data_IF_875736462129
#
_entry.id   IF_875736462129
#
_cell.length_a   1.000
_cell.length_b   1.000
_cell.length_c   1.000
_cell.angle_alpha   90.00
_cell.angle_beta   90.00
_cell.angle_gamma   90.00
#
_symmetry.space_group_name_H-M   'P 1'
#
loop_
_entity.id
_entity.type
_entity.pdbx_description
1 polymer ?
#
# COMPACT_ATOMS: atom_id res chain seq x y z
N UNK A 1 14.21 1.96 9.81
CA UNK A 1 12.46 1.88 9.33
C UNK A 1 11.83 2.93 8.53
N UNK A 2 11.84 4.09 8.90
CA UNK A 2 11.14 4.76 8.07
C UNK A 2 10.98 5.04 7.01
N UNK A 3 12.25 4.89 6.31
CA UNK A 3 12.52 5.03 4.58
C UNK A 3 12.18 3.78 3.92
N UNK A 4 12.11 2.49 4.48
CA UNK A 4 11.54 1.27 4.19
C UNK A 4 9.91 1.39 4.12
N UNK A 5 9.27 1.32 5.29
CA UNK A 5 7.92 2.09 5.47
C UNK A 5 7.37 3.02 4.93
N UNK A 6 8.19 4.02 4.28
CA UNK A 6 7.49 4.86 3.36
C UNK A 6 7.62 4.32 1.51
N UNK A 7 8.69 3.65 1.48
CA UNK A 7 8.67 2.70 0.11
C UNK A 7 7.65 1.60 0.04
N UNK A 8 7.71 0.71 0.42
CA UNK A 8 6.40 -0.08 0.89
C UNK A 8 4.75 0.74 0.62
N UNK A 9 4.78 1.52 1.69
CA UNK A 9 3.45 2.58 1.43
C UNK A 9 3.16 3.51 0.06
N UNK A 10 4.28 3.96 -0.69
CA UNK A 10 4.44 4.09 -1.85
C UNK A 10 3.98 3.28 -2.74
N UNK A 11 5.23 2.49 -2.84
CA UNK A 11 4.77 1.30 -4.33
C UNK A 11 3.19 0.52 -3.60
N UNK A 12 2.51 0.41 -2.54
CA UNK A 12 1.05 -0.17 -2.29
C UNK A 12 0.31 1.27 -3.21
N UNK A 13 0.43 2.38 -3.02
CA UNK A 13 -0.68 3.40 -3.44
C UNK A 13 -0.57 3.34 -4.55
N UNK A 14 0.52 3.03 -5.50
CA UNK A 14 0.77 2.87 -7.02
C UNK A 14 0.82 1.66 -7.09
N UNK A 15 0.61 0.41 -6.69
CA UNK A 15 0.18 -0.53 -6.89
C UNK A 15 -1.86 -0.66 -7.25
N UNK A 16 -2.48 -0.14 -5.81
CA UNK A 16 -3.66 0.06 -5.84
C UNK A 16 -3.97 1.28 -7.18
N UNK A 17 -3.62 2.52 -7.08
CA UNK A 17 -3.57 2.64 -8.38
C UNK A 17 -4.10 2.85 -9.60
N UNK A 18 -2.87 1.75 -10.13
CA UNK A 18 -2.59 0.78 -11.46
C UNK A 18 -3.49 0.23 -11.38
N UNK A 19 -4.33 -0.82 -10.14
CA UNK A 19 -5.31 -1.83 -10.12
C UNK A 19 -6.69 -1.10 -10.87
N UNK A 20 -6.71 0.17 -10.24
CA UNK A 20 -8.35 0.69 -10.44
C UNK A 20 -8.15 1.75 -11.46
N UNK A 21 -6.93 2.25 -12.14
CA UNK A 21 -6.79 2.85 -13.57
C UNK A 21 -7.44 2.10 -14.94
N UNK A 22 -8.41 3.04 -15.30
CA UNK A 22 -9.41 2.67 -16.23
C UNK A 22 -8.87 2.62 -17.62
N UNK A 23 -7.10 2.75 -18.24
CA UNK A 23 -6.67 2.85 -19.18
C UNK A 23 -5.39 1.67 -18.77
N UNK A 24 -5.65 0.73 -19.30
CA UNK A 24 -4.04 -0.10 -18.88
C UNK A 24 -3.13 0.31 -19.33
N UNK A 25 -1.86 0.22 -18.65
CA UNK A 25 -0.43 0.69 -19.21
C UNK A 25 0.12 -0.84 -19.96
N UNK A 26 0.06 -0.78 -21.31
CA UNK A 26 0.78 -1.40 -22.05
C UNK A 26 2.06 -1.50 -22.11
N UNK A 27 2.72 -2.11 -22.06
CA UNK A 27 4.78 -1.90 -22.34
C UNK A 27 5.07 -3.45 -23.12
N UNK A 28 5.45 -3.47 -24.55
CA UNK A 28 5.61 -4.19 -25.18
C UNK A 28 4.28 -5.17 -24.96
N UNK A 29 4.38 -6.53 -24.81
CA UNK A 29 3.46 -7.07 -24.46
C UNK A 29 2.80 -7.61 -23.34
N UNK A 30 3.52 -6.72 -22.43
CA UNK A 30 2.99 -6.84 -20.86
C UNK A 30 1.66 -6.08 -20.58
N UNK A 31 0.40 -6.20 -19.51
CA UNK A 31 -0.17 -5.29 -19.72
C UNK A 31 -0.47 -4.96 -18.02
N UNK A 32 -0.05 -3.43 -17.81
CA UNK A 32 -0.40 -3.21 -15.95
C UNK A 32 -1.03 -3.01 -15.59
N UNK A 33 -2.30 -3.00 -14.88
CA UNK A 33 -3.39 -2.44 -13.84
C UNK A 33 -4.36 -2.49 -15.15
N UNK A 34 -5.46 -1.78 -14.46
CA UNK A 34 -6.73 -1.43 -15.20
C UNK A 34 -7.74 -3.14 -15.01
N UNK A 35 -7.17 -3.66 -14.40
CA UNK A 35 -7.99 -5.04 -14.45
C UNK A 35 -9.16 -5.24 -14.17
N UNK A 36 -9.75 -4.45 -13.25
CA UNK A 36 -11.24 -4.68 -13.23
C UNK A 36 -11.76 -3.80 -14.92
N UNK A 37 -11.58 -3.21 -15.54
CA UNK A 37 -12.00 -2.60 -16.85
C UNK A 37 -11.40 -3.48 -17.76
N UNK A 38 -10.67 -4.29 -17.65
CA UNK A 38 -9.85 -5.03 -19.01
C UNK A 38 -10.70 -6.67 -18.80
N UNK A 39 -11.16 -6.77 -17.58
CA UNK A 39 -11.55 -7.98 -17.65
C UNK A 39 -13.07 -8.27 -18.34
N UNK A 40 -13.01 -9.33 -19.00
CA UNK A 40 -14.62 -9.78 -19.92
C UNK A 40 -15.43 -9.19 -18.69
N UNK A 41 -17.13 -8.99 -19.47
CA UNK A 41 -18.06 -8.51 -18.75
C UNK A 41 -18.41 -9.60 -17.80
N UNK A 42 -18.52 -10.84 -18.17
CA UNK A 42 -18.82 -11.67 -16.72
C UNK A 42 -17.91 -12.01 -15.39
N UNK A 43 -16.98 -11.48 -15.35
CA UNK A 43 -15.69 -11.23 -14.75
C UNK A 43 -15.87 -10.22 -13.97
N UNK A 44 -16.19 -8.79 -14.24
CA UNK A 44 -15.85 -7.65 -14.17
C UNK A 44 -16.46 -7.22 -12.93
N UNK A 45 -17.40 -7.94 -12.50
CA UNK A 45 -17.91 -7.53 -10.91
C UNK A 45 -17.11 -8.41 -9.86
N UNK A 46 -16.58 -10.10 -10.09
CA UNK A 46 -15.93 -10.52 -9.15
C UNK A 46 -14.48 -9.68 -9.04
N UNK A 47 -13.56 -8.40 -10.22
CA UNK A 47 -12.74 -8.22 -10.28
C UNK A 47 -12.74 -6.91 -9.37
N UNK A 48 -14.40 -6.42 -9.41
CA UNK A 48 -14.22 -5.00 -8.96
C UNK A 48 -14.05 -5.97 -7.34
N UNK A 49 -14.97 -6.56 -7.03
CA UNK A 49 -15.20 -6.84 -5.65
C UNK A 49 -13.88 -7.70 -4.97
N UNK A 50 -13.17 -7.96 -5.37
CA UNK A 50 -11.81 -9.06 -5.11
C UNK A 50 -11.14 -7.93 -4.65
N UNK A 51 -10.94 -6.78 -5.58
CA UNK A 51 -10.05 -5.29 -5.59
C UNK A 51 -10.27 -4.53 -4.64
N UNK A 52 -11.49 -4.22 -4.41
CA UNK A 52 -12.38 -3.36 -3.07
C UNK A 52 -12.24 -3.74 -2.18
N UNK A 53 -11.97 -5.30 -1.13
CA UNK A 53 -11.95 -5.94 -0.32
C UNK A 53 -10.38 -6.20 -0.33
N UNK A 54 -9.77 -6.18 -1.44
CA UNK A 54 -8.24 -6.52 -0.76
C UNK A 54 -7.97 -4.67 -0.54
N UNK A 55 -7.81 -3.67 -1.22
CA UNK A 55 -8.08 -2.29 -1.38
C UNK A 55 -8.33 -1.93 0.32
N UNK A 56 -9.59 -2.18 0.76
CA UNK A 56 -10.32 -2.12 2.30
C UNK A 56 -9.30 -2.69 3.38
N UNK A 57 -9.34 -4.17 2.97
CA UNK A 57 -8.06 -4.65 4.09
C UNK A 57 -6.92 -3.53 4.82
N UNK A 58 -6.20 -3.31 2.94
CA UNK A 58 -4.99 -2.61 2.82
C UNK A 58 -4.85 -1.59 3.82
N UNK A 59 -6.51 -0.40 3.63
CA UNK A 59 -6.31 0.28 4.16
C UNK A 59 -6.78 0.93 5.96
N UNK A 60 -7.79 0.05 5.96
CA UNK A 60 -7.55 -1.50 7.78
C UNK A 60 -6.27 -1.29 8.09
N UNK A 61 -5.55 -2.04 7.68
CA UNK A 61 -4.11 -2.55 8.13
C UNK A 61 -3.27 -1.15 8.07
N UNK A 62 -3.31 -0.50 7.45
CA UNK A 62 -2.53 0.90 7.31
C UNK A 62 -3.13 2.23 8.38
N UNK A 63 -4.11 2.13 8.71
CA UNK A 63 -4.69 3.30 10.10
C UNK A 63 -4.43 2.30 11.18
N UNK A 64 -4.59 0.72 11.37
CA UNK A 64 -4.30 0.18 12.29
C UNK A 64 -2.54 0.32 12.89
N UNK A 65 -2.05 -0.17 12.05
CA UNK A 65 -0.41 0.34 12.41
C UNK A 65 -0.38 1.90 12.59
N UNK A 66 -0.80 2.82 11.99
CA UNK A 66 -0.54 4.75 12.24
C UNK A 66 -1.24 4.30 13.84
N UNK A 67 -2.07 4.28 13.86
CA UNK A 67 -2.82 3.72 15.25
C UNK A 67 -2.27 3.14 16.30
N UNK A 68 -0.91 2.10 16.57
CA UNK A 68 -0.74 1.50 17.42
C UNK A 68 0.51 1.96 17.37
N UNK A 69 1.33 3.07 16.39
CA UNK A 69 2.69 3.39 16.51
C UNK A 69 2.54 4.96 17.04
N UNK A 70 0.98 5.33 17.20
CA UNK A 70 1.03 6.63 17.83
C UNK A 70 0.78 6.01 19.28
N UNK A 71 0.04 5.43 19.84
CA UNK A 71 0.02 4.99 21.24
C UNK A 71 1.36 4.29 21.96
N UNK A 72 2.13 3.85 20.91
CA UNK A 72 3.20 3.10 21.25
C UNK A 72 4.33 4.65 21.80
N UNK A 73 4.50 5.61 20.94
CA UNK A 73 4.96 7.19 21.65
C UNK A 73 4.58 7.52 22.04
N UNK A 74 3.39 7.69 23.10
CA UNK A 74 2.75 7.60 24.10
C UNK A 74 3.36 7.24 25.53
N UNK A 75 3.55 6.28 25.43
CA UNK A 75 4.46 5.49 26.35
C UNK A 75 5.28 6.12 26.84
N UNK A 76 5.68 6.17 28.28
CA UNK A 76 6.43 6.83 29.03
C UNK A 76 7.48 5.43 29.40
N UNK A 77 8.46 5.99 28.65
CA UNK A 77 9.91 4.83 28.48
C UNK A 77 10.63 4.57 26.83
N UNK A 78 10.06 5.11 25.87
CA UNK A 78 10.57 5.18 24.84
C UNK A 78 12.27 5.69 25.14
N UNK A 79 12.77 4.81 25.18
CA UNK A 79 14.50 5.18 24.68
C UNK A 79 14.81 6.26 23.71
N UNK A 80 15.23 7.41 23.89
CA UNK A 80 15.57 8.05 22.71
C UNK A 80 16.28 7.54 21.35
N UNK A 81 15.70 7.48 20.58
CA UNK A 81 16.85 6.79 19.28
C UNK A 81 18.15 7.14 18.97
N UNK A 82 18.58 6.13 19.51
CA UNK A 82 20.40 6.14 19.85
C UNK A 82 21.24 6.85 18.92
N UNK A 83 21.05 7.89 19.02
CA UNK A 83 21.96 9.00 18.00
C UNK A 83 23.26 8.04 17.59
N UNK A 84 22.89 7.42 16.63
CA UNK A 84 24.20 6.91 15.93
C UNK A 84 25.30 7.77 15.90
N UNK A 85 26.56 7.63 16.84
CA UNK A 85 27.24 8.50 16.90
C UNK A 85 28.26 7.83 15.31
N UNK A 86 28.07 8.42 14.96
CA UNK A 86 28.82 8.57 13.54
C UNK A 86 30.48 8.60 13.94
N UNK A 87 31.31 7.81 14.60
CA UNK A 87 32.20 8.10 14.68
C UNK A 87 32.98 7.25 13.62
N UNK A 88 33.54 7.94 12.91
CA UNK A 88 34.76 6.87 12.30
C UNK A 88 34.84 8.39 10.77
#
# INVERSE_FOLDING_TARGET
MRLKALLVLSLSIVAIALYWFPQPLIVGDYVLGGYPWYAPESSRGAMIAIGAVLTAVFLVLTALMFYISKEMEKLPGNPEPAREEFAW
#
